data_IF_463818504387
#
_entry.id   IF_463818504387
#
_cell.length_a   1.000
_cell.length_b   1.000
_cell.length_c   1.000
_cell.angle_alpha   90.00
_cell.angle_beta   90.00
_cell.angle_gamma   90.00
#
_symmetry.space_group_name_H-M   'P 1'
#
loop_
_entity.id
_entity.type
_entity.pdbx_description
1 polymer ?
#
# COMPACT_ATOMS: atom_id res chain seq x y z
N UNK A 1 20.95 16.17 0.35
CA UNK A 1 20.47 15.29 0.11
C UNK A 1 20.52 14.01 -0.74
N UNK A 2 21.08 13.25 -1.26
CA UNK A 2 20.81 12.51 -2.44
C UNK A 2 20.02 11.33 -2.17
N UNK A 3 18.67 11.52 -2.52
CA UNK A 3 17.84 10.22 -2.80
C UNK A 3 18.34 9.08 -3.17
N UNK A 4 18.68 7.59 -2.87
CA UNK A 4 18.85 6.67 -3.79
C UNK A 4 17.53 6.00 -4.11
N UNK A 5 17.36 5.72 -5.10
CA UNK A 5 15.78 4.85 -5.88
C UNK A 5 15.92 3.68 -5.55
N UNK A 6 14.50 3.40 -5.08
CA UNK A 6 14.09 2.33 -4.92
C UNK A 6 13.87 1.09 -5.81
N UNK A 7 13.74 0.00 -5.47
CA UNK A 7 13.67 -1.06 -6.47
C UNK A 7 11.75 -0.42 -7.00
N UNK A 8 11.39 -0.24 -6.36
CA UNK A 8 9.68 0.06 -6.73
C UNK A 8 9.92 1.35 -7.69
N UNK A 9 10.92 2.54 -7.40
CA UNK A 9 11.15 3.86 -8.47
C UNK A 9 11.39 3.06 -10.04
N UNK A 10 12.59 2.23 -9.53
CA UNK A 10 13.35 1.63 -10.64
C UNK A 10 12.12 1.07 -11.87
N UNK A 11 11.18 0.36 -10.93
CA UNK A 11 10.04 -0.54 -11.70
C UNK A 11 9.42 0.74 -12.22
N UNK A 12 8.41 1.86 -11.72
CA UNK A 12 8.09 2.63 -12.16
C UNK A 12 9.10 3.53 -13.48
N UNK A 13 10.07 3.68 -13.19
CA UNK A 13 10.97 4.43 -14.09
C UNK A 13 10.78 3.10 -15.79
N UNK A 14 11.05 1.85 -15.32
CA UNK A 14 11.24 1.27 -16.54
C UNK A 14 9.27 1.13 -17.57
N UNK A 15 8.58 1.60 -16.31
CA UNK A 15 7.07 1.38 -17.10
C UNK A 15 6.92 2.69 -17.62
N UNK A 16 7.93 4.19 -17.29
CA UNK A 16 7.56 5.35 -18.24
C UNK A 16 6.82 6.19 -17.36
N UNK A 17 6.65 5.73 -16.13
CA UNK A 17 5.08 5.97 -15.09
C UNK A 17 5.89 7.01 -14.24
N UNK A 18 5.22 8.53 -14.72
CA UNK A 18 5.43 9.48 -13.61
C UNK A 18 4.96 9.36 -11.92
N UNK A 19 6.09 9.97 -11.25
CA UNK A 19 5.98 9.90 -9.90
C UNK A 19 6.65 10.68 -9.06
N UNK A 20 7.13 10.76 -7.77
CA UNK A 20 7.74 11.90 -7.09
C UNK A 20 8.34 11.20 -6.23
N UNK A 21 9.70 10.62 -5.57
CA UNK A 21 10.02 10.54 -4.06
C UNK A 21 9.82 11.16 -3.17
N UNK A 22 9.06 11.16 -2.07
CA UNK A 22 9.11 11.89 -1.49
C UNK A 22 9.66 11.79 0.08
N UNK A 23 10.69 12.02 0.76
CA UNK A 23 11.30 11.74 1.80
C UNK A 23 10.41 12.00 2.96
N UNK A 24 10.38 11.25 4.23
CA UNK A 24 10.16 12.05 5.47
C UNK A 24 10.55 11.45 6.46
N UNK A 25 10.63 12.20 7.86
CA UNK A 25 11.29 11.43 8.91
C UNK A 25 10.43 10.17 9.88
N UNK A 26 11.38 8.91 9.78
CA UNK A 26 10.90 7.72 10.99
C UNK A 26 11.17 8.21 11.81
N UNK A 27 9.66 7.62 12.43
CA UNK A 27 9.55 7.76 13.64
C UNK A 27 9.17 5.72 14.13
N UNK A 28 10.37 5.03 14.53
CA UNK A 28 10.26 3.77 15.09
C UNK A 28 9.37 3.31 16.14
N UNK A 29 8.86 4.24 16.86
CA UNK A 29 7.81 4.17 17.75
C UNK A 29 6.27 4.29 17.19
N UNK A 30 6.30 5.04 16.12
CA UNK A 30 4.99 5.20 15.33
C UNK A 30 5.02 5.20 13.94
N UNK A 31 4.94 4.42 13.34
CA UNK A 31 4.84 3.82 12.13
C UNK A 31 3.47 4.28 11.56
N UNK A 32 2.58 4.54 11.72
CA UNK A 32 1.83 4.48 11.52
C UNK A 32 0.78 5.65 10.05
N UNK A 33 0.66 5.67 9.33
CA UNK A 33 0.21 6.52 8.05
C UNK A 33 -0.44 7.86 8.67
N UNK A 34 -0.66 7.99 9.59
CA UNK A 34 -1.29 9.48 10.37
C UNK A 34 0.10 10.16 10.34
N UNK A 35 0.99 9.70 10.96
CA UNK A 35 2.62 9.83 11.47
C UNK A 35 2.72 10.55 10.18
N UNK A 36 2.70 9.40 9.08
CA UNK A 36 3.44 9.72 7.75
C UNK A 36 3.06 11.03 6.95
N UNK A 37 1.75 10.91 7.25
CA UNK A 37 0.90 11.94 6.46
C UNK A 37 1.09 13.77 7.01
N UNK A 38 1.07 13.52 8.68
CA UNK A 38 1.53 14.86 9.57
C UNK A 38 3.14 15.29 8.88
N UNK A 39 3.93 13.99 8.62
CA UNK A 39 5.34 14.76 8.15
C UNK A 39 5.98 14.93 6.64
N UNK A 40 4.45 14.59 5.75
CA UNK A 40 4.23 14.68 4.22
C UNK A 40 3.54 16.31 4.16
N UNK A 41 3.19 16.72 5.66
CA UNK A 41 2.10 17.87 5.67
C UNK A 41 0.64 17.86 4.91
N UNK A 42 0.62 16.56 4.82
CA UNK A 42 -0.60 15.88 3.90
C UNK A 42 -1.77 15.83 4.11
N UNK A 43 -3.11 15.18 3.97
CA UNK A 43 -4.24 14.89 4.74
C UNK A 43 -3.86 13.34 3.92
N UNK A 44 -4.05 12.59 5.77
CA UNK A 44 -3.78 11.29 5.76
C UNK A 44 -5.10 10.08 4.34
N UNK A 45 -6.14 10.85 4.04
CA UNK A 45 -6.92 10.24 3.49
C UNK A 45 -5.94 9.97 1.93
N UNK A 46 -5.17 10.66 1.81
CA UNK A 46 -4.32 10.80 0.69
C UNK A 46 -3.14 9.30 0.72
N UNK A 47 -3.02 8.91 1.77
CA UNK A 47 -1.81 8.54 2.06
C UNK A 47 -2.37 7.23 2.48
N UNK A 48 -2.13 5.79 1.56
CA UNK A 48 -2.22 4.76 1.63
C UNK A 48 -1.36 3.62 2.04
N UNK A 49 -2.16 2.67 2.91
CA UNK A 49 -1.24 1.61 3.68
C UNK A 49 -1.22 0.59 2.73
N UNK A 50 -0.48 -0.46 2.97
CA UNK A 50 -0.57 -1.71 2.15
C UNK A 50 -0.43 -2.62 3.13
N UNK A 51 -1.28 -3.72 3.29
CA UNK A 51 -1.58 -4.84 4.14
C UNK A 51 -2.08 -6.10 3.20
N UNK A 52 -1.34 -7.00 3.97
CA UNK A 52 -1.01 -8.65 3.19
C UNK A 52 -2.33 -9.10 4.46
N UNK A 53 -3.05 -10.11 3.65
CA UNK A 53 -3.98 -10.75 4.42
C UNK A 53 -4.06 -12.03 3.77
N UNK A 54 -4.41 -12.95 4.85
CA UNK A 54 -4.78 -14.49 4.42
C UNK A 54 -6.16 -15.00 4.41
N UNK A 55 -6.64 -15.46 2.61
CA UNK A 55 -8.19 -16.16 3.09
C UNK A 55 -8.04 -17.78 2.64
N UNK A 56 -9.22 -17.72 2.74
CA UNK A 56 -9.43 -19.69 3.37
C UNK A 56 -9.25 -20.31 2.03
N UNK A 57 -9.67 -19.64 1.36
CA UNK A 57 -9.67 -19.87 -0.09
C UNK A 57 -8.32 -19.99 -1.36
N UNK A 58 -8.66 -18.38 -1.31
CA UNK A 58 -7.34 -17.50 -1.89
C UNK A 58 -5.73 -18.11 -1.46
N UNK A 59 -5.76 -18.08 -0.59
CA UNK A 59 -4.23 -17.97 0.21
C UNK A 59 -4.06 -16.51 0.48
N UNK A 60 -2.95 -16.36 0.27
CA UNK A 60 -2.39 -14.42 0.05
C UNK A 60 -2.56 -13.56 -0.64
N UNK A 61 -3.53 -12.46 -0.36
CA UNK A 61 -3.74 -11.49 -0.92
C UNK A 61 -3.27 -9.84 -0.07
N UNK A 62 -3.46 -9.12 -0.99
CA UNK A 62 -2.97 -7.77 -0.49
C UNK A 62 -4.31 -6.45 -0.90
N UNK A 63 -4.27 -5.66 0.09
CA UNK A 63 -5.40 -4.45 0.39
C UNK A 63 -4.74 -3.46 0.32
N UNK A 64 -5.30 -2.28 -0.29
CA UNK A 64 -4.48 -0.85 -0.47
C UNK A 64 -4.97 0.42 0.36
N UNK A 65 -5.14 0.32 1.57
CA UNK A 65 -6.42 1.45 2.07
C UNK A 65 -5.79 2.56 2.36
N UNK A 66 -6.94 3.78 2.09
CA UNK A 66 -6.33 5.10 3.19
C UNK A 66 -6.24 4.83 4.40
N UNK A 67 -4.74 5.30 5.03
CA UNK A 67 -4.08 5.46 6.52
C UNK A 67 -4.47 5.25 7.40
N UNK A 68 -5.95 6.01 8.11
CA UNK A 68 -6.75 6.56 8.86
C UNK A 68 -7.71 4.94 9.03
N UNK A 69 -8.00 4.21 7.91
CA UNK A 69 -9.09 3.50 8.03
C UNK A 69 -8.32 1.88 8.68
N UNK A 70 -9.57 1.29 8.81
CA UNK A 70 -9.13 -0.34 9.13
C UNK A 70 -10.01 -0.78 7.77
N UNK A 71 -9.30 -2.14 7.08
CA UNK A 71 -9.63 -3.07 7.00
C UNK A 71 -11.10 -3.90 6.94
N UNK A 72 -12.04 -3.93 6.34
CA UNK A 72 -13.32 -4.61 6.16
C UNK A 72 -12.91 -6.39 6.25
N UNK A 73 -12.50 -7.19 7.17
CA UNK A 73 -12.60 -8.19 6.67
C UNK A 73 -13.50 -9.02 6.05
N UNK A 74 -14.55 -8.62 6.04
CA UNK A 74 -16.12 -9.07 5.32
C UNK A 74 -15.69 -8.60 4.32
N UNK A 75 -15.92 -7.63 3.60
CA UNK A 75 -15.73 -6.81 2.51
C UNK A 75 -14.25 -7.43 1.82
N UNK A 76 -13.08 -7.77 2.37
CA UNK A 76 -12.13 -7.99 1.92
C UNK A 76 -12.12 -9.53 1.55
N UNK A 77 -12.65 -10.17 2.15
CA UNK A 77 -13.01 -11.59 2.06
C UNK A 77 -13.92 -12.30 0.48
N UNK A 78 -15.16 -11.21 0.65
CA UNK A 78 -15.98 -10.92 -0.36
C UNK A 78 -15.21 -11.17 -1.37
N UNK A 79 -14.36 -9.69 -1.84
CA UNK A 79 -13.92 -9.39 -2.64
C UNK A 79 -12.31 -10.65 -3.37
N UNK A 80 -12.18 -11.01 -2.55
CA UNK A 80 -11.17 -12.01 -3.17
C UNK A 80 -11.41 -13.48 -3.34
N UNK A 81 -13.24 -13.67 -2.80
CA UNK A 81 -13.67 -15.25 -3.24
C UNK A 81 -13.28 -15.68 -1.99
N UNK A 82 -13.15 -15.33 -0.66
CA UNK A 82 -13.39 -16.08 0.29
C UNK A 82 -14.15 -15.77 1.19
N UNK A 83 -14.67 -17.15 2.58
CA UNK A 83 -15.92 -17.06 3.08
C UNK A 83 -15.04 -15.97 4.44
N UNK A 84 -13.50 -16.49 4.79
CA UNK A 84 -12.96 -15.43 5.62
C UNK A 84 -11.84 -15.92 5.33
N UNK A 85 -10.94 -14.28 6.01
CA UNK A 85 -9.45 -13.54 6.10
C UNK A 85 -9.18 -13.39 7.35
N UNK A 86 -7.78 -13.10 7.31
CA UNK A 86 -7.02 -12.11 8.65
C UNK A 86 -5.85 -12.01 7.94
N UNK A 87 -5.63 -10.39 8.89
CA UNK A 87 -4.27 -9.79 8.93
C UNK A 87 -3.26 -10.95 8.74
N UNK A 88 -2.06 -11.05 8.07
CA UNK A 88 -0.32 -12.20 8.65
C UNK A 88 0.03 -11.37 9.99
N UNK A 89 0.66 -12.56 10.54
CA UNK A 89 0.95 -12.14 11.22
C UNK A 89 2.75 -11.12 10.78
N UNK A 90 3.02 -10.01 11.16
CA UNK A 90 4.13 -8.92 11.14
C UNK A 90 5.22 -10.11 11.00
N UNK A 91 5.39 -10.96 11.44
CA UNK A 91 6.96 -12.05 10.73
C UNK A 91 7.23 -12.58 9.69
N UNK A 92 5.81 -13.00 9.55
CA UNK A 92 5.63 -13.09 7.48
C UNK A 92 5.58 -12.24 6.68
N UNK A 93 5.88 -10.84 6.98
CA UNK A 93 6.01 -9.90 5.74
C UNK A 93 7.41 -10.01 4.98
N UNK A 94 8.15 -9.89 5.49
CA UNK A 94 9.31 -9.72 5.05
C UNK A 94 9.79 -11.16 4.17
N UNK A 95 9.87 -12.28 4.45
CA UNK A 95 9.78 -13.44 3.39
C UNK A 95 8.79 -13.53 2.99
N UNK A 96 7.56 -13.03 2.98
CA UNK A 96 6.47 -13.47 2.10
C UNK A 96 6.74 -12.26 0.85
N UNK A 97 7.14 -10.57 1.09
CA UNK A 97 6.96 -9.73 0.56
C UNK A 97 8.05 -9.17 0.11
N UNK A 98 9.29 -9.04 0.71
CA UNK A 98 10.39 -8.54 0.00
C UNK A 98 10.29 -7.49 1.06
N UNK A 99 9.05 -6.80 1.39
CA UNK A 99 9.17 -5.61 2.76
C UNK A 99 9.08 -5.81 4.29
N UNK A 100 9.13 -4.75 4.94
CA UNK A 100 8.98 -4.85 6.55
C UNK A 100 7.84 -3.54 6.53
N UNK A 101 7.41 -3.87 7.88
CA UNK A 101 6.34 -3.13 8.20
C UNK A 101 6.65 -1.66 8.33
N UNK A 102 6.01 -0.78 7.72
CA UNK A 102 6.11 0.00 7.52
C UNK A 102 6.81 0.85 6.45
N UNK A 103 7.34 -0.30 5.29
CA UNK A 103 8.28 0.00 4.27
C UNK A 103 7.41 -0.62 3.22
N UNK A 104 6.24 -1.37 3.36
CA UNK A 104 5.55 -2.19 2.36
C UNK A 104 4.73 -1.18 1.48
N UNK A 105 5.63 -1.81 0.01
CA UNK A 105 4.75 -0.95 -1.37
C UNK A 105 3.82 -2.26 -1.81
N UNK A 106 2.50 -2.13 -2.65
CA UNK A 106 2.32 -3.03 -3.69
C UNK A 106 2.85 -3.33 -4.61
N UNK A 107 3.92 -2.72 -5.05
CA UNK A 107 4.71 -2.77 -6.41
C UNK A 107 6.05 -3.02 -5.90
N UNK A 108 5.95 -4.62 -6.65
CA UNK A 108 7.98 -4.55 -6.28
C UNK A 108 7.80 -5.85 -5.35
N UNK A 109 6.52 -6.27 -4.96
CA UNK A 109 6.76 -7.57 -4.37
C UNK A 109 7.40 -8.70 -4.73
N UNK A 110 7.77 -9.57 -3.66
CA UNK A 110 8.63 -10.40 -4.62
C UNK A 110 8.21 -11.92 -5.28
N UNK A 111 6.48 -12.13 -4.99
CA UNK A 111 5.43 -12.24 -6.04
C UNK A 111 4.49 -11.24 -6.08
N UNK A 112 3.88 -11.69 -7.30
CA UNK A 112 2.95 -10.95 -7.15
C UNK A 112 1.35 -11.83 -6.90
N UNK A 113 0.47 -11.07 -5.77
CA UNK A 113 -0.52 -10.99 -4.96
C UNK A 113 -1.58 -10.30 -5.54
N UNK A 114 -2.94 -10.81 -5.78
CA UNK A 114 -4.27 -10.14 -6.08
C UNK A 114 -4.32 -8.95 -5.08
N UNK A 115 -4.50 -7.49 -5.80
CA UNK A 115 -4.45 -6.32 -4.79
C UNK A 115 -5.98 -5.71 -5.28
N UNK A 116 -6.28 -5.18 -4.08
CA UNK A 116 -7.40 -4.61 -4.13
C UNK A 116 -7.18 -3.19 -3.56
N UNK A 117 -7.77 -2.40 -4.49
CA UNK A 117 -7.58 -0.80 -3.41
C UNK A 117 -8.60 -0.42 -3.71
N UNK A 118 -8.94 0.45 -2.37
CA UNK A 118 -9.81 0.63 -2.09
C UNK A 118 -10.32 2.12 -2.68
N UNK A 119 -11.65 2.19 -3.31
CA UNK A 119 -12.32 3.20 -4.42
C UNK A 119 -12.32 4.74 -4.35
N UNK A 120 -11.56 5.51 -3.24
CA UNK A 120 -11.67 6.41 -2.68
C UNK A 120 -10.57 6.83 -3.12
N UNK A 121 -9.16 6.09 -3.67
CA UNK A 121 -8.29 6.56 -4.55
C UNK A 121 -8.40 7.52 -5.37
N UNK A 122 -9.54 7.20 -5.91
CA UNK A 122 -9.82 7.73 -7.68
C UNK A 122 -10.51 9.43 -7.44
N UNK A 123 -10.87 9.44 -5.46
CA UNK A 123 -11.07 10.58 -5.56
C UNK A 123 -9.95 12.08 -5.54
N UNK A 124 -8.72 11.74 -5.67
CA UNK A 124 -7.48 12.33 -5.53
C UNK A 124 -6.70 12.41 -7.46
N UNK A 125 -6.00 13.67 -7.10
CA UNK A 125 -4.78 13.37 -8.59
C UNK A 125 -4.14 12.62 -8.56
N UNK A 126 -3.95 12.94 -7.05
CA UNK A 126 -2.22 12.14 -6.47
C UNK A 126 -2.65 11.33 -5.15
N UNK A 127 -1.89 10.28 -4.62
CA UNK A 127 -1.95 9.73 -3.96
C UNK A 127 -0.54 9.12 -3.57
N UNK A 128 -0.22 8.89 -2.20
CA UNK A 128 0.77 8.30 -1.86
C UNK A 128 0.87 6.49 -1.21
N UNK A 129 2.29 6.35 -1.42
CA UNK A 129 2.06 5.19 -0.79
C UNK A 129 3.97 4.40 -0.84
N UNK A 130 3.98 3.51 0.52
CA UNK A 130 5.22 3.37 0.54
C UNK A 130 6.09 3.43 -1.30
N UNK A 131 7.42 3.35 -0.95
CA UNK A 131 8.33 3.74 -1.94
C UNK A 131 9.11 2.19 -1.81
N UNK A 132 8.81 1.05 -0.69
CA UNK A 132 9.49 -0.54 -0.28
C UNK A 132 10.65 -0.06 0.87
N UNK A 133 10.65 1.44 1.39
CA UNK A 133 11.56 1.39 2.74
C UNK A 133 10.66 2.21 3.66
N UNK A 134 11.11 2.16 4.77
CA UNK A 134 10.61 3.24 5.77
C UNK A 134 11.55 4.91 5.58
N UNK A 135 10.61 5.32 5.43
CA UNK A 135 10.59 6.72 5.31
C UNK A 135 11.37 7.66 3.84
N UNK A 136 10.52 7.10 2.97
CA UNK A 136 10.11 7.32 1.66
C UNK A 136 9.04 6.78 0.97
N UNK A 137 8.05 7.87 0.49
CA UNK A 137 7.22 7.11 0.07
C UNK A 137 6.44 7.72 -1.57
N UNK A 138 5.76 7.43 -2.23
CA UNK A 138 5.60 7.71 -4.00
C UNK A 138 4.94 8.36 -3.72
N UNK A 139 4.93 9.42 -4.49
CA UNK A 139 3.41 10.45 -4.39
C UNK A 139 3.04 10.08 -6.46
N UNK A 140 2.10 9.47 -6.75
CA UNK A 140 1.54 8.92 -7.44
C UNK A 140 0.36 9.29 -8.20
N UNK A 141 -0.12 9.19 -9.48
CA UNK A 141 -1.49 9.40 -10.04
C UNK A 141 -2.21 8.29 -9.82
N UNK A 142 -3.70 8.17 -9.22
CA UNK A 142 -4.47 6.46 -8.61
C UNK A 142 -3.93 5.66 -9.28
N UNK A 143 -4.93 6.22 -11.24
CA UNK A 143 -4.53 5.54 -12.45
C UNK A 143 -3.68 4.55 -12.61
N UNK A 144 -1.96 5.37 -12.30
CA UNK A 144 -1.05 4.81 -12.73
C UNK A 144 -0.60 3.71 -11.39
N UNK A 145 -0.87 4.07 -10.14
CA UNK A 145 -0.86 3.10 -9.20
C UNK A 145 -1.74 1.88 -9.72
N UNK A 146 -2.75 1.79 -9.93
CA UNK A 146 -3.99 0.54 -10.22
C UNK A 146 -3.19 0.11 -11.32
N UNK A 147 -2.89 0.34 -12.54
CA UNK A 147 -2.49 -0.41 -13.74
C UNK A 147 -0.85 -1.06 -13.02
N UNK A 148 -0.14 -0.21 -12.63
CA UNK A 148 1.43 -1.67 -11.75
C UNK A 148 0.76 -1.91 -11.24
N UNK A 149 0.38 -1.53 -10.29
CA UNK A 149 0.17 -2.98 -9.04
C UNK A 149 -1.52 -3.87 -9.74
N UNK A 150 -1.41 -3.76 -10.98
CA UNK A 150 -2.80 -4.62 -11.30
C UNK A 150 -3.82 -5.01 -10.08
N UNK A 151 -4.21 -3.31 -9.67
CA UNK A 151 -4.75 -3.75 -8.90
C UNK A 151 -6.16 -3.55 -9.07
N UNK A 152 -7.96 -4.41 -8.46
CA UNK A 152 -8.76 -3.95 -9.11
C UNK A 152 -9.53 -3.24 -7.26
N UNK A 153 -10.45 -2.17 -8.20
CA UNK A 153 -11.10 -1.33 -7.48
C UNK A 153 -12.06 -1.96 -6.58
N UNK A 154 -12.29 -1.69 -5.39
CA UNK A 154 -12.87 -2.21 -4.31
C UNK A 154 -13.54 -1.58 -3.43
N UNK A 155 -14.52 -1.64 -2.63
CA UNK A 155 -14.72 -1.18 -1.20
C UNK A 155 -14.20 -2.26 -0.20
N UNK A 156 -13.07 -1.88 0.49
CA UNK A 156 -12.47 -2.71 1.47
C UNK A 156 -12.40 -1.60 2.72
N UNK A 157 -13.08 -1.03 3.42
CA UNK A 157 -12.48 -0.33 4.84
C UNK A 157 -13.69 -0.11 5.29
N UNK A 158 -13.52 -0.39 6.81
CA UNK A 158 -14.61 -0.70 7.98
C UNK A 158 -15.38 1.18 8.09
N UNK A 159 -16.46 0.62 7.80
CA UNK A 159 -17.19 2.02 8.06
C UNK A 159 -17.87 2.24 9.39
N UNK A 160 -17.73 3.49 9.81
CA UNK A 160 -17.79 3.77 11.16
C UNK A 160 -19.07 4.29 11.43
#
# INVERSE_FOLDING_TARGET
MKINKTNVARLLDKAKVAYQLVPYEVDENDLSATHVADQLGENVAQVFKTLVLHGDKSGYFVCVIPGADEVDLKKAAKVSGNKSCEMIPVKELLPLTGYIRGGCSPIGMKKHFSTYIHHTAGQFDHIYVSAGQRGLQIRIAPGDLIREARAEVADVIREI
#
